data_IF_318539753182
#
_entry.id   IF_318539753182
#
_cell.length_a   1.000
_cell.length_b   1.000
_cell.length_c   1.000
_cell.angle_alpha   90.00
_cell.angle_beta   90.00
_cell.angle_gamma   90.00
#
_symmetry.space_group_name_H-M   'P 1'
#
loop_
_entity.id
_entity.type
_entity.pdbx_description
1 polymer ?
#
# COMPACT_ATOMS: atom_id res chain seq x y z
N UNK A 1 4.29 43.96 -3.57
CA UNK A 1 4.34 42.67 -3.06
C UNK A 1 3.51 42.12 -3.54
N UNK A 2 4.51 40.96 -5.15
CA UNK A 2 4.13 40.19 -5.46
C UNK A 2 3.48 38.48 -4.74
N UNK A 3 3.16 37.76 -5.06
CA UNK A 3 2.62 36.68 -4.58
C UNK A 3 3.14 35.71 -5.75
N UNK A 4 4.49 34.40 -5.62
CA UNK A 4 4.86 33.35 -6.26
C UNK A 4 3.81 32.57 -5.96
N UNK A 5 3.38 32.16 -7.34
CA UNK A 5 2.82 30.80 -7.35
C UNK A 5 3.97 29.44 -8.06
N UNK A 6 4.16 29.27 -6.80
CA UNK A 6 4.87 27.82 -7.36
C UNK A 6 3.75 26.60 -6.95
N UNK A 7 4.06 25.89 -8.58
CA UNK A 7 3.88 24.61 -9.25
C UNK A 7 4.13 23.74 -9.00
N UNK A 8 4.02 22.88 -8.01
CA UNK A 8 3.74 21.33 -7.99
C UNK A 8 2.98 20.33 -8.76
N UNK A 9 3.62 19.63 -9.36
CA UNK A 9 2.85 18.82 -10.01
C UNK A 9 2.62 17.53 -9.37
N UNK A 10 1.21 16.73 -9.97
CA UNK A 10 1.12 15.61 -9.43
C UNK A 10 2.03 14.23 -10.04
N UNK A 11 2.32 13.60 -9.36
CA UNK A 11 3.20 12.56 -9.78
C UNK A 11 1.76 11.39 -9.53
N UNK A 12 1.02 11.20 -10.56
CA UNK A 12 0.25 9.82 -10.64
C UNK A 12 1.41 8.72 -11.41
N UNK A 13 1.43 7.93 -9.57
CA UNK A 13 1.68 6.40 -9.09
C UNK A 13 0.68 5.81 -10.48
N UNK A 14 1.14 5.30 -11.13
CA UNK A 14 0.35 4.10 -11.80
C UNK A 14 0.63 2.52 -11.40
N UNK A 15 -0.10 2.47 -10.89
CA UNK A 15 -0.26 0.79 -10.60
C UNK A 15 0.48 -0.16 -11.26
N UNK A 16 1.15 -1.40 -10.95
CA UNK A 16 1.73 -1.73 -11.86
C UNK A 16 1.75 -3.92 -11.24
N UNK A 17 0.43 -3.75 -10.48
CA UNK A 17 -0.35 -4.67 -10.47
C UNK A 17 -1.52 -5.15 -11.41
N UNK A 18 -0.61 -5.73 -12.68
CA UNK A 18 -1.62 -6.00 -13.49
C UNK A 18 -0.82 -7.71 -13.57
N UNK A 19 -1.59 -8.27 -13.05
CA UNK A 19 -1.57 -10.19 -12.75
C UNK A 19 -1.95 -10.44 -13.90
N UNK A 20 -1.54 -11.16 -14.69
CA UNK A 20 -1.92 -12.29 -16.07
C UNK A 20 -2.49 -13.53 -15.18
N UNK A 21 -3.96 -14.19 -15.76
CA UNK A 21 -4.09 -15.23 -15.59
C UNK A 21 -3.73 -16.41 -15.29
N UNK A 22 -4.04 -17.26 -14.41
CA UNK A 22 -3.28 -18.75 -14.61
C UNK A 22 -4.45 -19.75 -15.56
N UNK A 23 -3.13 -19.81 -16.43
CA UNK A 23 -3.26 -21.17 -17.53
C UNK A 23 -3.13 -22.35 -16.86
N UNK A 24 -3.70 -23.36 -16.08
CA UNK A 24 -3.71 -24.56 -15.43
C UNK A 24 -3.46 -25.66 -17.08
N UNK A 25 -1.99 -25.85 -16.97
CA UNK A 25 -1.58 -27.16 -18.07
C UNK A 25 -1.63 -28.57 -17.39
N UNK A 26 -2.67 -29.00 -18.56
CA UNK A 26 -2.63 -30.84 -18.03
C UNK A 26 -1.22 -31.70 -18.10
N UNK A 27 -0.87 -32.17 -16.99
CA UNK A 27 0.08 -33.02 -16.42
C UNK A 27 -0.49 -34.26 -17.33
N UNK A 28 0.20 -34.29 -18.29
CA UNK A 28 -0.16 -35.73 -19.60
C UNK A 28 0.89 -36.91 -18.31
N UNK A 29 0.02 -37.86 -17.97
CA UNK A 29 0.86 -39.09 -17.51
C UNK A 29 1.43 -40.01 -18.19
N UNK A 30 3.21 -39.89 -18.09
CA UNK A 30 3.64 -40.76 -19.37
C UNK A 30 3.31 -41.74 -18.36
N UNK A 31 3.02 -42.78 -19.09
CA UNK A 31 2.79 -44.38 -18.96
C UNK A 31 3.92 -45.00 -19.37
N UNK A 32 4.65 -46.07 -18.58
CA UNK A 32 6.01 -46.42 -18.90
C UNK A 32 5.59 -47.55 -19.74
N UNK A 33 6.96 -47.69 -20.54
CA UNK A 33 6.89 -48.49 -21.68
C UNK A 33 6.94 -50.29 -21.10
N UNK A 34 5.97 -51.00 -21.53
CA UNK A 34 5.86 -52.53 -20.93
C UNK A 34 7.08 -53.00 -21.11
N UNK A 35 8.29 -53.94 -20.37
CA UNK A 35 8.87 -54.56 -20.58
C UNK A 35 8.71 -56.16 -21.15
N UNK A 36 8.77 -56.09 -22.68
CA UNK A 36 8.92 -57.45 -23.05
C UNK A 36 9.92 -58.08 -22.60
N UNK A 37 9.54 -59.77 -21.83
CA UNK A 37 10.35 -60.46 -21.57
C UNK A 37 11.08 -61.43 -22.51
N UNK A 38 12.60 -61.63 -22.58
CA UNK A 38 12.78 -62.50 -22.93
C UNK A 38 12.15 -64.00 -23.43
N UNK A 39 12.36 -64.53 -24.83
CA UNK A 39 12.11 -65.89 -25.18
C UNK A 39 12.66 -66.63 -24.72
N UNK A 40 12.73 -67.81 -23.89
CA UNK A 40 13.39 -68.71 -23.87
C UNK A 40 13.14 -69.71 -25.25
N UNK A 41 14.85 -69.95 -25.60
CA UNK A 41 14.83 -70.97 -26.47
C UNK A 41 15.75 -72.32 -25.61
N UNK A 42 14.94 -73.24 -26.12
CA UNK A 42 15.38 -74.48 -25.75
C UNK A 42 16.42 -75.61 -26.32
N UNK A 43 17.12 -76.02 -25.86
CA UNK A 43 18.10 -76.64 -25.94
C UNK A 43 18.49 -77.44 -27.20
N UNK A 44 19.94 -77.40 -28.12
CA UNK A 44 19.54 -78.18 -29.23
C UNK A 44 20.29 -79.14 -29.00
N UNK A 45 19.75 -80.04 -29.50
CA UNK A 45 19.53 -81.96 -29.37
C UNK A 45 20.65 -82.32 -30.09
N UNK A 46 21.59 -82.82 -29.31
CA UNK A 46 22.64 -84.03 -29.47
C UNK A 46 22.14 -84.75 -30.53
N UNK A 47 22.87 -84.82 -32.05
CA UNK A 47 23.58 -85.53 -32.95
C UNK A 47 24.56 -86.10 -33.40
N UNK A 48 24.73 -87.29 -32.40
CA UNK A 48 25.79 -88.31 -32.41
C UNK A 48 25.62 -89.21 -33.70
N UNK A 49 26.27 -88.72 -34.63
CA UNK A 49 26.04 -89.31 -36.19
C UNK A 49 27.86 -90.44 -36.77
N UNK A 50 27.37 -90.74 -35.93
CA UNK A 50 28.82 -92.32 -36.04
C UNK A 50 28.43 -93.05 -37.21
N UNK A 51 29.37 -92.97 -38.05
CA UNK A 51 29.14 -94.04 -39.36
C UNK A 51 30.77 -93.76 -39.85
N UNK A 52 31.70 -95.06 -40.11
CA UNK A 52 33.10 -95.54 -39.94
C UNK A 52 32.78 -96.07 -41.31
N UNK A 53 34.30 -95.82 -41.70
CA UNK A 53 34.73 -96.84 -42.92
C UNK A 53 34.38 -96.53 -44.59
N UNK A 54 35.28 -95.57 -45.08
CA UNK A 54 35.25 -95.85 -46.53
C UNK A 54 36.94 -95.10 -47.04
N UNK A 55 37.88 -96.20 -46.79
CA UNK A 55 39.07 -95.91 -47.64
C UNK A 55 39.49 -95.62 -48.63
N UNK A 56 39.33 -94.84 -49.59
CA UNK A 56 39.42 -95.13 -50.88
C UNK A 56 40.19 -94.36 -51.66
N UNK A 57 41.24 -95.05 -52.11
CA UNK A 57 42.25 -94.73 -52.45
C UNK A 57 42.18 -93.50 -53.81
N UNK A 58 43.21 -92.65 -53.33
CA UNK A 58 43.81 -91.33 -54.32
C UNK A 58 43.00 -91.30 -55.60
N UNK A 59 42.16 -90.22 -55.18
CA UNK A 59 41.36 -89.73 -56.77
C UNK A 59 41.81 -87.94 -57.00
N UNK A 60 42.29 -87.56 -57.38
CA UNK A 60 42.63 -86.13 -57.22
C UNK A 60 41.48 -85.25 -57.39
N UNK A 61 40.69 -85.38 -57.58
CA UNK A 61 39.23 -84.94 -57.66
C UNK A 61 39.02 -84.47 -56.31
N UNK A 62 39.29 -85.20 -55.49
CA UNK A 62 38.50 -85.70 -53.91
C UNK A 62 39.30 -84.91 -53.21
N UNK A 63 40.70 -84.49 -53.77
CA UNK A 63 41.52 -83.17 -52.78
C UNK A 63 40.88 -81.96 -53.14
N UNK A 64 39.97 -81.70 -54.26
CA UNK A 64 40.13 -79.84 -54.62
C UNK A 64 38.99 -80.05 -53.43
N UNK A 65 38.10 -80.80 -53.51
CA UNK A 65 36.59 -80.54 -52.91
C UNK A 65 36.93 -80.68 -51.70
N UNK A 66 38.06 -81.04 -51.70
CA UNK A 66 38.16 -81.37 -49.54
C UNK A 66 39.02 -79.94 -48.97
N UNK A 67 39.97 -79.49 -50.23
CA UNK A 67 40.47 -78.15 -50.06
C UNK A 67 39.17 -77.15 -49.90
N UNK A 68 38.41 -77.12 -50.25
CA UNK A 68 36.99 -76.12 -51.07
C UNK A 68 36.39 -75.93 -49.87
N UNK A 69 36.09 -77.19 -49.18
CA UNK A 69 35.29 -77.58 -47.75
C UNK A 69 36.02 -76.39 -46.82
N UNK A 70 37.82 -76.76 -46.55
CA UNK A 70 38.61 -76.43 -45.76
C UNK A 70 38.66 -75.03 -45.86
N UNK A 71 38.18 -73.98 -46.99
CA UNK A 71 38.30 -72.99 -47.03
C UNK A 71 37.07 -72.50 -46.56
N UNK A 72 35.97 -72.75 -46.85
CA UNK A 72 34.68 -72.26 -46.51
C UNK A 72 34.68 -72.41 -45.22
N UNK A 73 34.91 -73.46 -44.08
CA UNK A 73 35.42 -73.59 -42.80
C UNK A 73 35.81 -72.48 -42.16
N UNK A 74 37.18 -72.70 -42.65
CA UNK A 74 38.06 -71.55 -42.41
C UNK A 74 37.31 -70.13 -42.46
N UNK A 75 36.68 -69.85 -43.71
CA UNK A 75 35.70 -68.71 -43.92
C UNK A 75 34.71 -68.18 -43.12
N UNK A 76 33.66 -69.52 -42.87
CA UNK A 76 33.27 -69.59 -41.39
C UNK A 76 33.50 -69.29 -40.31
N UNK A 77 34.97 -69.99 -39.37
CA UNK A 77 35.39 -69.46 -38.36
C UNK A 77 35.38 -68.08 -38.57
N UNK A 78 36.06 -67.18 -39.32
CA UNK A 78 36.40 -66.07 -39.59
C UNK A 78 35.88 -65.42 -39.22
N UNK A 79 35.03 -65.32 -40.29
CA UNK A 79 33.57 -64.29 -40.27
C UNK A 79 32.86 -64.83 -38.59
N UNK A 80 32.97 -66.10 -37.98
CA UNK A 80 32.03 -65.98 -36.67
C UNK A 80 32.79 -65.62 -35.71
N UNK A 81 34.21 -66.01 -35.66
CA UNK A 81 35.05 -64.70 -34.52
C UNK A 81 34.90 -63.53 -35.07
N UNK A 82 35.18 -63.00 -36.56
CA UNK A 82 34.72 -61.58 -36.52
C UNK A 82 33.36 -61.00 -35.66
N UNK A 83 32.29 -61.66 -36.40
CA UNK A 83 31.18 -61.31 -35.71
C UNK A 83 30.80 -61.26 -34.50
N UNK A 84 31.35 -62.28 -33.52
CA UNK A 84 31.53 -62.31 -32.10
C UNK A 84 32.29 -60.99 -31.47
N UNK A 85 33.33 -60.78 -32.11
CA UNK A 85 34.43 -60.21 -31.34
C UNK A 85 33.76 -58.68 -31.89
N UNK A 86 33.28 -58.21 -32.87
CA UNK A 86 32.62 -57.10 -33.31
C UNK A 86 31.21 -56.71 -32.14
N UNK A 87 30.52 -58.05 -31.98
CA UNK A 87 29.19 -58.15 -31.17
C UNK A 87 29.50 -57.53 -29.98
N UNK A 88 30.64 -58.60 -29.28
CA UNK A 88 31.13 -58.15 -27.80
C UNK A 88 31.55 -56.62 -27.94
N UNK A 89 32.70 -55.99 -28.95
CA UNK A 89 33.16 -54.62 -28.75
C UNK A 89 31.64 -53.82 -28.69
N UNK A 90 30.51 -53.73 -29.22
CA UNK A 90 29.35 -53.11 -29.19
C UNK A 90 28.82 -53.38 -28.11
N UNK A 91 28.43 -54.52 -27.51
CA UNK A 91 27.92 -54.48 -25.84
C UNK A 91 28.68 -54.12 -25.14
N UNK A 92 30.40 -54.26 -25.24
CA UNK A 92 30.76 -53.39 -24.09
C UNK A 92 30.69 -51.79 -24.39
N UNK A 93 31.09 -51.15 -25.44
CA UNK A 93 30.72 -49.81 -25.72
C UNK A 93 29.49 -49.27 -25.16
N UNK A 94 28.27 -50.06 -25.81
CA UNK A 94 27.17 -50.08 -25.13
C UNK A 94 26.63 -49.63 -23.70
N UNK A 95 27.64 -51.05 -23.03
CA UNK A 95 27.39 -50.85 -21.46
C UNK A 95 28.49 -50.30 -20.89
N UNK A 96 29.54 -49.60 -20.77
CA UNK A 96 30.58 -48.34 -20.63
C UNK A 96 29.76 -47.08 -21.07
N UNK A 97 28.67 -46.86 -22.24
CA UNK A 97 28.13 -45.51 -21.77
C UNK A 97 26.42 -45.74 -21.41
N UNK A 98 26.18 -46.84 -20.83
CA UNK A 98 25.02 -46.71 -20.30
C UNK A 98 25.64 -46.16 -18.51
N UNK A 99 26.53 -46.99 -17.95
CA UNK A 99 27.10 -46.69 -17.08
C UNK A 99 27.67 -45.30 -16.43
N UNK A 100 28.24 -44.70 -17.81
CA UNK A 100 28.50 -42.96 -17.91
C UNK A 100 27.29 -42.26 -17.94
N UNK A 101 26.00 -42.95 -18.37
CA UNK A 101 24.59 -41.64 -18.60
C UNK A 101 24.00 -42.23 -17.10
N UNK A 102 24.44 -43.50 -16.68
CA UNK A 102 23.69 -43.61 -15.08
C UNK A 102 24.39 -42.40 -14.09
N UNK A 103 25.97 -42.65 -14.44
CA UNK A 103 26.19 -41.74 -13.40
C UNK A 103 26.31 -40.01 -13.59
N UNK A 104 25.86 -39.58 -14.59
CA UNK A 104 25.45 -38.36 -15.05
C UNK A 104 24.13 -38.11 -14.51
N UNK A 105 23.25 -39.35 -14.61
CA UNK A 105 21.76 -38.68 -13.67
C UNK A 105 21.86 -38.89 -12.43
N UNK A 106 22.51 -39.62 -11.89
CA UNK A 106 22.71 -39.31 -10.35
C UNK A 106 23.61 -38.08 -10.39
N UNK A 107 24.36 -37.54 -10.60
CA UNK A 107 25.14 -36.40 -10.36
C UNK A 107 24.01 -35.34 -10.87
N UNK A 108 23.19 -35.66 -11.40
CA UNK A 108 21.99 -34.10 -11.99
C UNK A 108 21.08 -34.83 -10.68
N UNK A 109 20.36 -35.57 -10.58
CA UNK A 109 19.87 -36.06 -9.06
C UNK A 109 20.26 -35.14 -8.01
N UNK A 110 21.63 -35.28 -7.69
CA UNK A 110 22.36 -34.70 -6.24
C UNK A 110 22.41 -33.11 -6.64
N UNK A 111 22.56 -32.51 -7.51
CA UNK A 111 22.40 -31.30 -8.20
C UNK A 111 21.29 -30.43 -8.02
N UNK A 112 19.95 -31.22 -8.16
CA UNK A 112 18.64 -30.82 -8.08
C UNK A 112 18.12 -31.43 -6.83
N UNK A 113 18.38 -32.00 -5.81
CA UNK A 113 18.14 -32.30 -4.28
C UNK A 113 18.99 -30.80 -3.69
N UNK A 114 19.95 -30.52 -4.04
CA UNK A 114 20.96 -29.19 -3.27
C UNK A 114 19.99 -28.54 -3.60
N UNK A 115 19.45 -28.18 -4.56
CA UNK A 115 18.66 -26.71 -5.06
C UNK A 115 17.33 -26.87 -4.22
N UNK A 116 16.50 -28.22 -3.87
CA UNK A 116 15.47 -28.59 -4.14
C UNK A 116 15.21 -28.24 -1.97
N UNK A 117 16.43 -29.09 -1.65
CA UNK A 117 16.58 -28.50 0.17
C UNK A 117 16.23 -27.14 0.51
N UNK A 118 17.08 -26.36 -0.20
CA UNK A 118 16.43 -24.72 0.34
C UNK A 118 15.05 -24.38 0.29
N UNK A 119 14.65 -25.20 -0.82
CA UNK A 119 13.74 -24.32 -1.33
C UNK A 119 12.27 -25.14 -0.48
N UNK A 120 12.47 -26.44 -0.03
CA UNK A 120 11.69 -27.01 1.06
C UNK A 120 11.36 -26.60 2.33
N UNK A 121 12.22 -25.87 2.62
CA UNK A 121 12.21 -24.99 3.72
C UNK A 121 11.21 -24.24 4.26
N UNK A 122 9.53 -24.45 4.76
CA UNK A 122 8.76 -23.81 5.19
C UNK A 122 8.88 -22.07 5.30
N UNK A 123 8.17 -21.11 4.63
CA UNK A 123 8.07 -20.13 4.94
C UNK A 123 7.98 -19.52 6.81
N UNK A 124 7.76 -20.53 7.39
CA UNK A 124 7.69 -20.32 8.66
C UNK A 124 9.19 -20.48 9.18
N UNK A 125 10.13 -20.89 8.79
CA UNK A 125 11.44 -20.82 9.38
C UNK A 125 12.35 -19.87 8.56
N UNK A 126 12.16 -18.94 7.60
CA UNK A 126 12.24 -17.94 7.32
C UNK A 126 12.64 -17.06 8.30
N UNK A 127 13.76 -16.46 8.63
CA UNK A 127 14.66 -15.47 8.88
C UNK A 127 14.76 -13.92 8.42
N UNK A 128 14.18 -12.90 8.77
CA UNK A 128 14.62 -11.81 7.87
C UNK A 128 15.98 -11.37 8.86
N UNK A 129 16.91 -10.77 8.43
CA UNK A 129 18.34 -10.29 9.41
C UNK A 129 17.59 -8.47 9.02
N UNK A 130 17.27 -8.38 10.38
CA UNK A 130 17.25 -6.68 10.40
C UNK A 130 18.50 -5.50 10.62
N UNK A 131 18.99 -5.52 9.80
CA UNK A 131 20.32 -4.65 10.24
C UNK A 131 19.72 -3.25 10.59
N UNK A 132 19.94 -2.98 11.78
CA UNK A 132 19.33 -2.09 12.87
C UNK A 132 20.47 -1.17 12.64
N UNK A 133 20.34 0.16 12.08
CA UNK A 133 21.15 0.92 11.80
C UNK A 133 21.33 1.52 13.64
N UNK A 134 23.46 1.73 13.25
CA UNK A 134 23.71 1.84 14.75
C UNK A 134 23.37 3.52 14.73
N UNK A 135 22.58 4.13 15.75
CA UNK A 135 22.73 5.74 15.93
C UNK A 135 23.79 5.86 16.68
N UNK A 136 24.36 7.24 16.77
CA UNK A 136 25.47 7.36 17.40
C UNK A 136 26.43 6.52 18.47
N UNK A 137 26.80 5.80 18.21
CA UNK A 137 27.62 4.79 19.49
C UNK A 137 26.92 3.44 20.22
N UNK A 138 26.28 3.13 19.02
CA UNK A 138 25.91 1.64 19.51
C UNK A 138 26.32 0.92 18.43
N UNK A 139 27.13 -0.90 18.73
CA UNK A 139 27.35 -1.37 17.99
C UNK A 139 25.99 -1.48 17.11
N UNK A 140 26.25 -2.11 15.69
CA UNK A 140 24.95 -2.44 14.80
C UNK A 140 25.10 -4.05 15.26
N UNK A 141 24.05 -4.15 15.68
CA UNK A 141 23.14 -5.69 16.20
C UNK A 141 22.43 -5.79 15.17
N UNK A 142 22.97 -7.02 14.43
CA UNK A 142 22.29 -7.67 13.12
C UNK A 142 20.93 -8.64 14.20
N UNK A 143 19.60 -8.37 14.06
CA UNK A 143 18.18 -9.13 14.39
C UNK A 143 17.93 -9.52 13.91
N UNK A 144 17.69 -10.73 13.72
CA UNK A 144 17.00 -12.30 13.09
C UNK A 144 15.49 -12.34 13.89
N UNK A 145 15.04 -11.76 12.95
CA UNK A 145 13.36 -11.73 12.85
C UNK A 145 12.89 -12.85 11.77
N UNK A 146 11.77 -13.71 12.56
CA UNK A 146 11.20 -14.48 11.82
C UNK A 146 10.38 -13.47 10.66
N UNK A 147 10.16 -13.63 9.28
CA UNK A 147 9.50 -13.25 8.49
C UNK A 147 8.00 -13.42 9.23
N UNK A 148 7.42 -14.69 9.23
CA UNK A 148 5.89 -14.64 9.61
C UNK A 148 5.67 -13.84 11.01
N UNK A 149 6.75 -13.47 11.69
CA UNK A 149 6.15 -12.25 13.17
C UNK A 149 6.43 -11.10 12.47
N UNK A 150 7.34 -10.93 11.75
CA UNK A 150 7.53 -9.54 10.86
C UNK A 150 5.94 -9.64 10.20
N UNK A 151 5.68 -9.91 9.76
CA UNK A 151 4.06 -9.99 8.54
C UNK A 151 3.24 -9.70 9.46
N UNK A 152 3.10 -10.35 11.19
CA UNK A 152 2.31 -10.84 11.89
C UNK A 152 2.21 -8.82 12.42
N UNK A 153 3.50 -8.57 12.96
CA UNK A 153 3.35 -7.50 13.58
C UNK A 153 2.78 -5.89 12.43
N UNK A 154 3.83 -5.94 11.33
CA UNK A 154 2.94 -5.26 10.17
C UNK A 154 1.56 -5.37 10.09
N UNK A 155 1.22 -6.15 9.63
CA UNK A 155 -0.78 -6.37 9.54
C UNK A 155 -0.84 -5.69 11.02
N UNK A 156 -0.95 -6.03 12.44
CA UNK A 156 -1.13 -5.24 13.63
C UNK A 156 -1.20 -3.98 13.36
N UNK A 157 0.25 -3.04 13.20
CA UNK A 157 0.14 -2.43 13.00
C UNK A 157 -0.72 -1.42 11.94
N UNK A 158 -0.58 -1.79 10.54
CA UNK A 158 -1.29 -1.43 9.72
C UNK A 158 -3.23 -0.80 10.33
N UNK A 159 -3.55 -2.14 11.03
CA UNK A 159 -4.27 -1.98 11.16
C UNK A 159 -4.94 -0.73 12.26
N UNK A 160 -4.15 -0.86 13.75
CA UNK A 160 -4.07 0.45 14.29
C UNK A 160 -4.02 1.87 13.88
N UNK A 161 -3.10 1.97 12.97
CA UNK A 161 -2.80 3.01 12.16
C UNK A 161 -3.87 3.32 11.20
N UNK A 162 -4.87 2.38 10.80
CA UNK A 162 -6.43 2.49 9.96
C UNK A 162 -7.05 2.60 11.37
N UNK A 163 -6.98 2.21 12.04
CA UNK A 163 -8.08 2.88 12.68
C UNK A 163 -7.58 4.35 13.89
N UNK A 164 -6.65 5.02 13.75
CA UNK A 164 -5.91 5.95 14.16
C UNK A 164 -6.63 6.92 12.70
N UNK A 165 -6.58 7.15 11.75
CA UNK A 165 -6.74 7.39 10.19
C UNK A 165 -7.94 7.53 10.47
N UNK A 166 -9.06 6.39 10.85
CA UNK A 166 -10.44 6.46 10.37
C UNK A 166 -11.30 7.49 11.84
N UNK A 167 -10.45 7.71 12.69
CA UNK A 167 -10.68 8.47 14.01
C UNK A 167 -10.38 9.48 13.85
N UNK A 168 -9.41 10.14 13.12
CA UNK A 168 -8.84 11.48 12.50
C UNK A 168 -9.38 12.09 11.35
N UNK A 169 -10.22 11.43 10.43
CA UNK A 169 -11.24 11.56 9.63
C UNK A 169 -12.34 11.89 10.12
N UNK A 170 -12.93 11.22 11.32
CA UNK A 170 -14.58 11.75 11.89
C UNK A 170 -13.94 12.71 12.77
N UNK A 171 -12.99 13.12 13.42
CA UNK A 171 -12.73 14.09 13.84
C UNK A 171 -12.84 15.76 13.12
N UNK A 172 -11.63 15.41 11.88
CA UNK A 172 -12.06 16.54 10.83
C UNK A 172 -13.37 16.79 10.42
N UNK A 173 -14.11 15.88 9.87
CA UNK A 173 -15.51 15.67 9.99
C UNK A 173 -16.12 17.04 11.02
N UNK A 174 -15.85 16.44 12.32
CA UNK A 174 -16.72 16.99 13.49
C UNK A 174 -16.40 18.72 13.43
N UNK A 175 -14.95 18.90 13.29
CA UNK A 175 -14.86 20.23 13.44
C UNK A 175 -15.29 21.30 12.04
N UNK A 176 -15.38 20.50 10.90
CA UNK A 176 -16.05 21.44 9.60
C UNK A 176 -17.32 21.71 10.07
N UNK A 177 -17.91 20.51 10.31
CA UNK A 177 -19.52 20.67 10.87
C UNK A 177 -19.67 22.15 11.73
N UNK A 178 -18.80 21.78 12.61
CA UNK A 178 -18.58 23.16 13.91
C UNK A 178 -18.44 24.36 13.05
N UNK A 179 -17.27 24.63 12.21
CA UNK A 179 -16.47 25.87 11.52
C UNK A 179 -18.03 26.28 10.70
N UNK A 180 -19.47 25.38 10.28
CA UNK A 180 -20.31 25.39 9.53
C UNK A 180 -21.36 26.30 10.02
N UNK A 181 -21.51 25.74 11.26
CA UNK A 181 -22.15 26.33 12.23
C UNK A 181 -21.84 27.62 12.98
N UNK A 182 -20.46 27.70 13.31
CA UNK A 182 -20.05 28.99 13.89
C UNK A 182 -20.30 30.47 12.75
N UNK A 183 -20.20 29.70 11.31
CA UNK A 183 -20.30 30.61 10.02
C UNK A 183 -22.04 31.12 9.99
N UNK A 184 -22.81 30.13 10.13
CA UNK A 184 -24.68 30.91 10.33
C UNK A 184 -24.51 31.50 11.70
N UNK A 185 -23.98 30.96 12.73
CA UNK A 185 -24.10 31.88 13.73
C UNK A 185 -23.69 33.29 13.98
N UNK A 186 -22.62 33.34 13.23
CA UNK A 186 -21.82 34.95 12.99
C UNK A 186 -22.67 35.58 11.93
N UNK A 187 -22.80 35.08 10.63
CA UNK A 187 -22.92 35.54 9.31
C UNK A 187 -24.79 35.73 8.70
N UNK A 188 -25.26 34.77 9.65
CA UNK A 188 -26.95 34.26 9.77
C UNK A 188 -27.03 33.36 8.24
N UNK A 189 -28.13 33.54 8.62
CA UNK A 189 -28.59 31.76 6.89
C UNK A 189 -27.66 31.78 5.83
N UNK A 190 -27.97 33.43 4.97
CA UNK A 190 -27.50 33.81 3.78
C UNK A 190 -26.09 33.43 3.64
N UNK A 191 -25.67 33.24 4.23
CA UNK A 191 -23.93 33.18 4.29
C UNK A 191 -23.44 31.92 3.88
N UNK A 192 -24.45 30.61 4.04
CA UNK A 192 -24.25 29.02 3.68
C UNK A 192 -24.38 28.69 1.85
N UNK A 193 -25.07 29.49 0.92
CA UNK A 193 -24.95 29.60 -0.08
C UNK A 193 -23.39 29.06 -0.88
N UNK A 194 -22.18 29.59 0.38
CA UNK A 194 -21.05 28.60 -0.51
C UNK A 194 -20.55 27.16 -0.05
N UNK A 195 -21.59 27.28 0.51
CA UNK A 195 -21.56 25.38 1.34
C UNK A 195 -22.04 24.12 0.49
N UNK A 196 -22.63 24.34 0.25
CA UNK A 196 -24.12 23.68 -0.22
C UNK A 196 -23.46 23.21 -2.30
N UNK A 197 -22.48 24.20 -2.63
CA UNK A 197 -22.55 24.01 -4.15
C UNK A 197 -20.81 23.37 -4.60
N UNK A 198 -20.08 22.84 -3.87
CA UNK A 198 -18.65 22.54 -4.15
C UNK A 198 -18.33 21.25 -3.66
N UNK A 199 -18.86 20.59 -2.32
CA UNK A 199 -18.66 19.34 -1.86
C UNK A 199 -19.79 18.39 -2.14
N UNK A 200 -19.58 16.75 -2.80
CA UNK A 200 -20.36 15.85 -3.10
C UNK A 200 -21.56 15.72 -2.06
N UNK A 201 -22.78 14.73 -2.11
CA UNK A 201 -23.55 14.77 -1.54
C UNK A 201 -23.08 13.93 -0.50
N UNK A 202 -23.51 15.07 1.13
CA UNK A 202 -23.12 14.52 2.17
C UNK A 202 -24.04 13.23 2.79
N UNK A 203 -23.24 12.51 3.52
CA UNK A 203 -23.68 11.30 3.80
C UNK A 203 -25.26 11.48 4.64
N UNK A 204 -25.93 10.40 4.29
CA UNK A 204 -27.44 10.39 5.26
C UNK A 204 -27.04 10.23 6.72
N UNK A 205 -27.36 11.43 7.24
CA UNK A 205 -26.78 11.61 9.02
C UNK A 205 -25.81 12.62 9.49
N UNK A 206 -25.38 13.20 8.31
CA UNK A 206 -24.33 14.24 8.54
C UNK A 206 -25.22 15.27 8.59
N UNK A 207 -26.35 15.02 7.49
CA UNK A 207 -27.30 16.65 6.52
C UNK A 207 -27.89 16.87 8.08
N UNK A 208 -28.46 15.76 8.73
CA UNK A 208 -29.24 15.48 10.09
C UNK A 208 -28.39 16.36 10.80
N UNK A 209 -27.37 16.08 11.51
CA UNK A 209 -26.48 16.62 12.46
C UNK A 209 -26.26 18.08 11.95
N UNK A 210 -26.05 18.72 10.68
CA UNK A 210 -25.91 19.66 10.36
C UNK A 210 -26.69 20.58 10.56
N UNK A 211 -28.54 20.06 10.22
CA UNK A 211 -29.38 20.58 10.69
C UNK A 211 -29.73 21.26 11.85
N UNK A 212 -29.73 20.06 12.81
CA UNK A 212 -29.75 20.18 14.29
C UNK A 212 -28.73 21.21 14.69
N UNK A 213 -27.55 21.59 14.37
CA UNK A 213 -26.35 22.64 14.48
C UNK A 213 -26.78 23.81 13.85
N UNK A 214 -27.61 23.69 12.85
CA UNK A 214 -27.62 25.21 12.26
C UNK A 214 -29.29 25.84 12.87
N UNK A 215 -29.69 24.56 13.11
CA UNK A 215 -31.37 25.34 14.01
C UNK A 215 -30.56 25.80 15.72
N UNK A 216 -30.06 25.15 16.00
CA UNK A 216 -29.37 25.99 17.15
C UNK A 216 -28.70 26.80 17.45
N UNK A 217 -27.41 27.40 16.13
CA UNK A 217 -26.70 28.25 15.47
C UNK A 217 -27.72 29.78 14.95
N UNK A 218 -29.13 28.88 14.48
CA UNK A 218 -29.86 30.11 14.70
C UNK A 218 -30.68 30.58 15.40
N UNK A 219 -31.32 29.96 16.22
CA UNK A 219 -31.25 30.45 17.60
C UNK A 219 -30.49 31.49 18.41
N UNK A 220 -29.44 31.27 18.56
CA UNK A 220 -28.11 32.40 18.96
C UNK A 220 -28.10 33.44 18.10
N UNK A 221 -27.86 33.47 16.34
CA UNK A 221 -27.82 34.75 16.12
C UNK A 221 -29.23 35.56 15.99
N UNK A 222 -30.38 35.13 16.23
CA UNK A 222 -31.25 35.65 16.41
C UNK A 222 -31.55 36.41 17.77
N UNK A 223 -30.78 35.62 18.84
CA UNK A 223 -30.64 36.21 20.65
C UNK A 223 -29.70 37.20 20.31
N UNK A 224 -28.65 37.16 19.83
CA UNK A 224 -27.35 38.15 19.60
C UNK A 224 -28.07 39.27 19.02
N UNK A 225 -29.14 39.19 17.45
CA UNK A 225 -29.08 40.55 16.84
C UNK A 225 -30.77 41.09 18.02
N UNK A 226 -31.57 40.21 18.93
CA UNK A 226 -32.49 41.33 19.41
C UNK A 226 -31.72 42.20 20.52
N UNK A 227 -30.28 41.43 21.21
CA UNK A 227 -29.65 41.63 22.44
C UNK A 227 -28.78 43.28 21.77
N UNK A 228 -28.43 43.13 20.53
CA UNK A 228 -27.76 44.42 19.87
C UNK A 228 -28.69 45.43 19.41
N UNK A 229 -29.86 44.83 19.01
CA UNK A 229 -30.95 46.10 19.14
C UNK A 229 -31.67 46.65 19.89
N UNK A 230 -31.57 45.95 21.12
CA UNK A 230 -31.93 46.11 22.79
C UNK A 230 -31.24 47.22 23.36
N UNK A 231 -29.77 47.16 23.16
CA UNK A 231 -28.64 47.72 23.33
C UNK A 231 -29.15 48.84 22.57
N UNK A 232 -29.04 48.71 21.32
CA UNK A 232 -29.04 50.61 20.85
C UNK A 232 -30.28 51.25 21.18
N UNK A 233 -30.92 50.43 21.49
CA UNK A 233 -32.78 51.18 21.72
C UNK A 233 -32.05 51.86 23.50
N UNK A 234 -31.38 51.38 24.10
CA UNK A 234 -31.23 51.86 25.45
C UNK A 234 -30.15 53.21 25.07
N UNK A 235 -28.79 52.57 24.32
CA UNK A 235 -28.21 54.32 23.79
C UNK A 235 -28.62 55.26 23.33
N UNK A 236 -29.79 55.05 22.61
CA UNK A 236 -30.63 55.79 21.96
C UNK A 236 -31.14 56.94 22.93
N UNK A 237 -31.68 55.74 24.32
CA UNK A 237 -32.96 56.56 25.10
C UNK A 237 -31.43 57.35 25.90
N UNK A 238 -30.40 56.93 26.29
CA UNK A 238 -29.26 57.55 26.94
C UNK A 238 -28.75 58.86 26.46
N UNK A 239 -29.12 58.33 25.01
CA UNK A 239 -28.41 60.07 24.50
C UNK A 239 -29.51 60.89 24.74
N UNK A 240 -30.77 60.85 24.66
CA UNK A 240 -31.55 61.30 24.62
C UNK A 240 -32.02 62.03 26.18
N UNK A 241 -31.66 61.48 27.11
CA UNK A 241 -31.38 61.64 28.75
C UNK A 241 -30.51 62.63 28.80
N UNK A 242 -29.08 62.34 28.30
CA UNK A 242 -27.88 63.01 28.20
C UNK A 242 -28.00 64.82 27.12
N UNK A 243 -29.26 64.67 26.55
CA UNK A 243 -29.52 65.92 25.57
C UNK A 243 -30.56 66.48 26.88
N UNK A 244 -30.87 66.24 27.02
CA UNK A 244 -32.54 66.69 28.33
C UNK A 244 -31.24 67.58 29.01
N UNK A 245 -30.83 66.62 29.92
CA UNK A 245 -29.71 67.13 31.34
C UNK A 245 -28.66 68.39 30.79
N UNK A 246 -27.85 68.07 29.55
CA UNK A 246 -27.52 69.03 29.08
C UNK A 246 -28.22 70.27 28.79
N UNK A 247 -29.42 70.54 28.11
CA UNK A 247 -30.57 71.16 27.76
C UNK A 247 -30.95 72.29 29.59
N UNK A 248 -31.44 70.87 30.20
CA UNK A 248 -31.52 71.82 31.60
C UNK A 248 -30.46 72.65 32.47
N UNK A 249 -29.15 71.81 32.14
CA UNK A 249 -27.96 72.12 32.67
C UNK A 249 -27.54 73.84 32.08
N UNK A 250 -27.59 74.13 31.00
CA UNK A 250 -27.97 75.30 30.27
C UNK A 250 -28.49 76.29 30.29
N UNK A 251 -29.91 75.82 30.53
CA UNK A 251 -30.51 76.95 30.80
C UNK A 251 -30.51 77.24 32.71
N UNK A 252 -30.16 76.82 33.09
CA UNK A 252 -29.78 76.92 35.12
C UNK A 252 -28.70 77.33 34.49
N UNK A 253 -27.13 77.45 33.90
CA UNK A 253 -26.43 77.95 33.23
C UNK A 253 -26.81 79.80 33.44
N UNK A 254 -27.68 80.06 32.32
CA UNK A 254 -28.15 81.20 31.79
C UNK A 254 -28.84 81.97 32.72
N UNK A 255 -29.79 81.29 33.37
CA UNK A 255 -30.50 81.98 34.84
C UNK A 255 -29.20 82.22 36.04
N UNK A 256 -28.50 81.61 36.16
CA UNK A 256 -27.60 82.24 36.87
C UNK A 256 -26.67 83.36 36.34
N UNK A 257 -26.32 83.43 35.28
CA UNK A 257 -25.86 84.29 34.49
C UNK A 257 -26.16 85.92 34.84
N UNK A 258 -27.81 85.79 34.39
CA UNK A 258 -28.88 87.21 34.07
C UNK A 258 -28.62 87.30 35.72
N UNK A 259 -29.17 86.21 36.74
CA UNK A 259 -29.33 87.12 38.00
C UNK A 259 -28.25 87.56 38.39
N UNK A 260 -26.46 87.17 37.97
CA UNK A 260 -25.14 87.68 38.18
C UNK A 260 -25.37 88.94 37.82
N UNK A 261 -25.82 89.04 36.30
CA UNK A 261 -25.67 90.02 35.82
C UNK A 261 -26.60 91.55 36.45
N UNK A 262 -27.88 91.04 36.77
CA UNK A 262 -28.68 91.97 37.35
C UNK A 262 -28.43 92.46 38.83
N UNK A 263 -28.02 91.23 39.62
CA UNK A 263 -27.32 91.72 41.13
C UNK A 263 -26.56 92.58 40.92
N UNK A 264 -25.54 92.60 40.17
CA UNK A 264 -24.02 93.32 39.37
C UNK A 264 -24.52 94.85 39.12
N UNK A 265 -25.62 94.71 38.41
CA UNK A 265 -26.20 96.44 37.92
C UNK A 265 -26.72 97.26 39.34
N UNK A 266 -27.68 96.17 39.77
CA UNK A 266 -28.34 96.74 40.96
C UNK A 266 -27.08 97.31 42.26
N UNK A 267 -26.27 96.71 42.45
CA UNK A 267 -25.02 96.95 43.27
C UNK A 267 -24.79 98.20 42.45
N UNK A 268 -24.40 98.36 41.61
CA UNK A 268 -23.70 99.33 40.78
C UNK A 268 -24.51 100.78 41.36
N UNK A 269 -25.89 100.60 40.39
CA UNK A 269 -26.62 101.57 41.27
C UNK A 269 -26.72 101.99 42.37
N UNK A 270 -26.64 101.31 43.25
CA UNK A 270 -26.57 101.50 44.62
C UNK A 270 -25.27 102.48 45.49
N UNK A 271 -23.86 101.90 44.31
CA UNK A 271 -22.80 102.45 44.41
C UNK A 271 -22.88 103.94 44.05
N UNK A 272 -23.34 104.02 42.75
CA UNK A 272 -23.58 105.48 42.24
C UNK A 272 -24.77 106.15 42.83
N UNK A 273 -25.54 105.90 43.70
CA UNK A 273 -26.27 106.63 44.19
C UNK A 273 -25.71 107.60 45.68
N UNK A 274 -25.01 106.35 45.93
CA UNK A 274 -24.18 106.43 47.57
C UNK A 274 -23.36 107.72 47.18
N UNK A 275 -22.45 107.89 46.21
CA UNK A 275 -21.39 108.55 45.85
C UNK A 275 -22.02 109.96 45.40
N UNK A 276 -23.35 110.01 44.54
CA UNK A 276 -24.35 111.19 44.87
C UNK A 276 -24.09 112.18 45.27
N UNK A 277 -24.92 111.07 46.17
CA UNK A 277 -25.19 111.76 47.96
C UNK A 277 -24.15 112.70 48.72
N UNK A 278 -23.04 112.31 48.43
CA UNK A 278 -21.86 112.49 48.68
C UNK A 278 -21.04 113.48 48.03
N UNK A 279 -21.39 113.75 46.86
CA UNK A 279 -20.94 115.16 46.03
C UNK A 279 -21.88 116.31 45.97
N UNK A 280 -23.38 115.87 46.85
CA UNK A 280 -24.22 116.77 46.75
C UNK A 280 -23.84 117.99 48.08
N UNK A 281 -23.49 117.15 49.45
CA UNK A 281 -22.87 118.23 50.30
C UNK A 281 -21.46 118.79 49.96
#
# INVERSE_FOLDING_TARGET
MQPATDKHGTVSAKSLFSRPARTSVDRQSIVPPRVTKPRRSLPSEQRDSSQFYGKRQNDPRVSLADKFIETLDRYGETLHDRSANDLEETERKLSSNLEELALDVEAHCHKLSEIEEPLQKPITTEALTNVRSAGKGAVAGTEEVLLKESISEFRKLNEEKGQILRQLWEEWEDVQLQIMSLAVELYGKDSLHVVQMETGTLKPGQLERLHDMFKVAKTGYHEMRRNHAELQRSLDGFEEDLGQISNKAKNVAKEIHESYVQKKTENMKQITNLLQQFTED
#
